data_IF_209252775711
#
_entry.id   IF_209252775711
#
_cell.length_a   1.000
_cell.length_b   1.000
_cell.length_c   1.000
_cell.angle_alpha   90.00
_cell.angle_beta   90.00
_cell.angle_gamma   90.00
#
_symmetry.space_group_name_H-M   'P 1'
#
loop_
_entity.id
_entity.type
_entity.pdbx_description
1 polymer ?
#
# COMPACT_ATOMS: atom_id res chain seq x y z
N UNK A 1 10.42 34.47 7.32
CA UNK A 1 9.44 34.03 6.80
C UNK A 1 8.28 35.00 7.35
N UNK A 2 7.49 34.42 6.42
CA UNK A 2 6.40 35.09 6.83
C UNK A 2 4.78 34.28 6.88
N UNK A 3 4.10 35.21 7.56
CA UNK A 3 2.89 34.40 8.18
C UNK A 3 1.44 34.81 7.69
N UNK A 4 1.78 35.96 7.63
CA UNK A 4 0.53 36.87 7.14
C UNK A 4 0.02 36.81 5.76
N UNK A 5 -0.73 35.95 5.41
CA UNK A 5 -1.38 35.37 4.16
C UNK A 5 -1.81 36.27 3.10
N UNK A 6 -2.20 37.81 3.82
CA UNK A 6 -2.12 38.88 3.07
C UNK A 6 -1.19 39.70 2.17
N UNK A 7 -0.08 39.51 3.14
CA UNK A 7 1.50 39.88 2.77
C UNK A 7 2.11 39.13 1.70
N UNK A 8 2.31 37.78 2.02
CA UNK A 8 2.15 36.61 0.88
C UNK A 8 1.58 37.11 -0.18
N UNK A 9 -0.13 36.75 -0.67
CA UNK A 9 -0.47 37.48 -1.46
C UNK A 9 -0.37 38.77 -2.29
N UNK A 10 0.13 39.64 -1.79
CA UNK A 10 1.00 41.11 -2.00
C UNK A 10 2.07 40.59 -2.70
N UNK A 11 3.26 40.17 -2.26
CA UNK A 11 4.71 39.50 -2.64
C UNK A 11 4.13 38.68 -4.17
N UNK A 12 3.15 37.57 -3.77
CA UNK A 12 3.16 37.18 -4.87
C UNK A 12 2.63 37.54 -6.55
N UNK A 13 1.83 38.62 -5.76
CA UNK A 13 1.25 40.05 -7.39
C UNK A 13 2.46 40.56 -7.70
N UNK A 14 3.17 41.11 -6.94
CA UNK A 14 4.49 42.18 -6.98
C UNK A 14 5.83 41.24 -7.42
N UNK A 15 6.42 40.24 -7.03
CA UNK A 15 7.25 39.58 -7.52
C UNK A 15 6.71 38.87 -8.80
N UNK A 16 5.55 38.12 -9.13
CA UNK A 16 5.40 37.34 -9.81
C UNK A 16 6.54 35.72 -10.23
N UNK A 17 6.83 35.14 -8.63
CA UNK A 17 7.68 33.97 -8.93
C UNK A 17 6.89 33.16 -10.24
N UNK A 18 7.97 32.16 -10.69
CA UNK A 18 7.06 30.83 -11.60
C UNK A 18 6.67 29.83 -10.55
N UNK A 19 6.57 29.73 -9.46
CA UNK A 19 5.91 29.09 -8.39
C UNK A 19 6.10 29.59 -7.07
N UNK A 20 5.32 28.86 -6.16
CA UNK A 20 4.70 29.98 -4.72
C UNK A 20 4.70 28.01 -4.09
N UNK A 21 5.84 28.00 -2.70
CA UNK A 21 5.72 27.12 -2.02
C UNK A 21 5.79 27.54 -0.60
N UNK A 22 4.18 26.82 0.23
CA UNK A 22 4.10 27.15 1.78
C UNK A 22 4.14 26.06 2.21
N UNK A 23 4.98 26.33 2.98
CA UNK A 23 5.01 25.10 4.61
C UNK A 23 5.02 25.96 5.96
N UNK A 24 4.21 25.54 6.59
CA UNK A 24 2.85 24.91 6.49
C UNK A 24 1.78 25.71 5.88
N UNK A 25 0.61 25.31 5.63
CA UNK A 25 -0.90 26.00 5.31
C UNK A 25 -0.71 26.10 7.20
N UNK A 26 -0.83 25.33 7.85
CA UNK A 26 -1.25 25.44 9.34
C UNK A 26 -1.14 27.14 9.76
N UNK A 27 0.47 27.30 9.62
CA UNK A 27 1.31 28.37 10.36
C UNK A 27 0.34 29.83 9.55
N UNK A 28 -0.41 29.50 8.27
CA UNK A 28 -0.56 30.95 7.79
C UNK A 28 -1.90 31.70 8.81
N UNK A 29 -1.69 32.44 8.60
CA UNK A 29 -3.19 33.44 9.40
C UNK A 29 -3.85 34.75 8.43
N UNK A 30 -4.85 35.00 8.41
CA UNK A 30 -5.47 36.34 8.41
C UNK A 30 -5.69 37.09 9.53
N UNK A 31 -4.52 38.05 9.90
CA UNK A 31 -5.01 39.06 11.10
C UNK A 31 -6.28 39.41 11.36
N UNK A 32 -7.39 39.56 10.46
CA UNK A 32 -8.23 40.18 10.30
C UNK A 32 -10.04 38.47 10.98
N UNK A 33 -9.37 37.84 11.11
CA UNK A 33 -10.02 36.54 11.57
C UNK A 33 -9.81 36.46 13.06
N UNK A 34 -11.22 36.36 13.84
CA UNK A 34 -11.10 36.20 15.21
C UNK A 34 -10.87 34.22 15.54
N UNK A 35 -10.16 33.86 14.87
CA UNK A 35 -9.32 32.50 14.79
C UNK A 35 -7.67 31.50 14.84
N UNK A 36 -7.80 31.10 15.54
CA UNK A 36 -6.26 30.95 15.81
C UNK A 36 -5.74 29.99 14.39
N UNK A 37 -4.82 30.67 14.39
CA UNK A 37 -3.60 29.81 13.46
C UNK A 37 -4.18 28.28 13.69
N UNK A 38 -4.11 27.78 12.61
CA UNK A 38 -4.31 26.14 12.06
C UNK A 38 -5.41 25.80 12.23
N UNK A 39 -6.56 26.55 12.78
CA UNK A 39 -7.68 26.14 12.42
C UNK A 39 -8.47 26.10 11.15
N UNK A 40 -9.70 25.21 11.10
CA UNK A 40 -10.47 25.16 10.23
C UNK A 40 -10.59 26.53 9.38
N UNK A 41 -10.91 27.07 9.76
CA UNK A 41 -11.07 28.49 9.49
C UNK A 41 -10.19 29.47 8.47
N UNK A 42 -9.09 29.04 9.15
CA UNK A 42 -7.87 29.63 8.67
C UNK A 42 -7.25 29.16 7.70
N UNK A 43 -6.98 27.96 8.12
CA UNK A 43 -6.35 27.60 6.10
C UNK A 43 -7.75 27.10 5.77
N UNK A 44 -8.65 27.45 5.59
CA UNK A 44 -9.47 27.55 4.07
C UNK A 44 -9.59 28.78 3.89
N UNK A 45 -9.63 29.47 4.74
CA UNK A 45 -9.87 30.83 4.10
C UNK A 45 -7.69 31.55 3.84
N UNK A 46 -7.23 31.11 4.25
CA UNK A 46 -5.81 31.26 3.71
C UNK A 46 -5.39 30.48 1.99
N UNK A 47 -5.96 28.89 2.19
CA UNK A 47 -5.94 28.91 1.22
C UNK A 47 -6.70 29.46 -0.28
N UNK A 48 -7.74 29.66 0.11
CA UNK A 48 -8.55 30.11 -0.42
C UNK A 48 -8.22 31.33 -1.30
N UNK A 49 -7.10 32.14 -0.56
CA UNK A 49 -6.75 33.79 -0.80
C UNK A 49 -5.51 33.68 -1.51
N UNK A 50 -4.34 31.99 -1.18
CA UNK A 50 -3.75 31.76 -2.00
C UNK A 50 -3.72 31.32 -3.36
N UNK A 51 -4.49 30.53 -3.29
CA UNK A 51 -5.29 29.80 -4.69
C UNK A 51 -6.14 31.11 -5.87
N UNK A 52 -6.82 31.51 -5.24
CA UNK A 52 -7.49 32.61 -6.01
C UNK A 52 -6.00 34.03 -6.80
N UNK A 53 -5.02 34.27 -5.70
CA UNK A 53 -4.07 34.95 -6.17
C UNK A 53 -3.50 34.52 -7.57
N UNK A 54 -2.71 32.88 -7.00
CA UNK A 54 -2.23 32.08 -7.77
C UNK A 54 -2.74 31.80 -9.63
N UNK A 55 -4.32 31.48 -9.20
CA UNK A 55 -5.28 31.50 -10.58
C UNK A 55 -5.32 32.65 -11.27
N UNK A 56 -5.63 33.96 -10.42
CA UNK A 56 -5.62 34.71 -11.87
C UNK A 56 -4.26 35.25 -12.36
N UNK A 57 -2.92 34.64 -11.50
CA UNK A 57 -1.75 35.15 -12.44
C UNK A 57 -1.09 34.12 -13.07
N UNK A 58 -1.73 32.75 -13.43
CA UNK A 58 -1.13 31.68 -13.83
C UNK A 58 0.00 30.93 -13.01
N UNK A 59 0.06 30.93 -11.98
CA UNK A 59 1.25 30.73 -10.84
C UNK A 59 0.97 29.73 -10.15
N UNK A 60 1.57 28.01 -10.44
CA UNK A 60 1.51 26.90 -9.77
C UNK A 60 1.63 27.36 -7.88
N UNK A 61 0.92 26.63 -7.21
CA UNK A 61 1.06 26.75 -6.03
C UNK A 61 1.11 25.69 -5.17
N UNK A 62 2.03 24.99 -4.51
CA UNK A 62 2.26 24.01 -3.80
C UNK A 62 2.00 24.44 -2.20
N UNK A 63 0.65 23.61 -1.36
CA UNK A 63 0.63 24.17 -0.25
C UNK A 63 0.84 22.70 0.69
N UNK A 64 2.54 23.03 1.73
CA UNK A 64 2.34 21.53 2.68
C UNK A 64 1.61 21.56 3.89
N UNK A 65 0.64 20.40 3.79
CA UNK A 65 0.34 20.34 5.30
C UNK A 65 0.47 19.46 5.63
N UNK A 66 0.15 19.15 7.02
CA UNK A 66 0.50 18.49 8.41
C UNK A 66 -0.65 17.35 8.86
N UNK A 67 -0.39 16.18 8.55
CA UNK A 67 -1.77 15.43 8.85
C UNK A 67 -1.73 14.98 10.52
N UNK A 68 -2.46 15.18 10.94
CA UNK A 68 -2.17 14.74 12.28
C UNK A 68 -3.30 13.23 12.98
N UNK A 69 -2.23 12.50 13.65
CA UNK A 69 -3.87 11.17 14.20
C UNK A 69 -4.65 11.14 14.77
N UNK A 70 -4.88 12.51 15.20
CA UNK A 70 -6.05 12.76 16.61
C UNK A 70 -7.47 13.49 15.53
N UNK A 71 -6.85 13.71 14.39
CA UNK A 71 -8.48 14.40 13.72
C UNK A 71 -8.52 15.94 14.10
N UNK A 72 -8.07 16.36 14.95
CA UNK A 72 -8.33 17.97 16.09
C UNK A 72 -7.79 18.92 15.54
N UNK A 73 -6.76 19.11 14.58
CA UNK A 73 -6.63 20.21 13.55
C UNK A 73 -6.91 19.97 12.49
N UNK A 74 -7.26 21.49 11.77
CA UNK A 74 -7.66 21.40 10.33
C UNK A 74 -6.84 20.38 9.50
N UNK A 75 -7.04 19.13 8.95
CA UNK A 75 -6.38 17.86 8.61
C UNK A 75 -7.12 18.56 7.09
N UNK A 76 -5.98 17.70 5.93
CA UNK A 76 -6.03 17.58 4.54
C UNK A 76 -7.90 17.65 3.78
N UNK A 77 -8.52 16.77 4.55
CA UNK A 77 -9.76 16.81 4.05
C UNK A 77 -10.66 17.95 3.90
N UNK A 78 -10.13 19.15 4.42
CA UNK A 78 -10.50 20.61 4.16
C UNK A 78 -10.02 21.19 2.88
N UNK A 79 -8.52 20.64 2.61
CA UNK A 79 -7.91 21.13 1.85
C UNK A 79 -8.46 20.73 0.19
N UNK A 80 -8.76 19.63 0.43
CA UNK A 80 -9.05 18.85 -0.57
C UNK A 80 -9.98 19.03 -1.55
N UNK A 81 -10.97 19.74 -1.30
CA UNK A 81 -12.02 19.80 -1.64
C UNK A 81 -11.40 21.40 -3.03
N UNK A 82 -11.08 21.96 -2.35
CA UNK A 82 -10.03 23.49 -2.30
C UNK A 82 -8.74 23.19 -3.74
N UNK A 83 -8.38 22.75 -3.90
CA UNK A 83 -6.92 22.54 -4.48
C UNK A 83 -7.21 21.46 -5.98
N UNK A 84 -6.04 21.61 -6.67
CA UNK A 84 -6.84 20.71 -7.80
C UNK A 84 -6.32 19.75 -7.71
N UNK A 85 -4.91 19.29 -7.30
CA UNK A 85 -4.62 18.05 -6.62
C UNK A 85 -4.30 17.55 -5.14
N UNK A 86 -4.02 16.75 -4.60
CA UNK A 86 -3.48 16.11 -3.86
C UNK A 86 -2.60 14.80 -3.61
N UNK A 87 -1.62 15.34 -3.00
CA UNK A 87 -0.56 14.17 -2.77
C UNK A 87 -0.61 13.92 -1.21
N UNK A 88 -0.72 12.74 -1.19
CA UNK A 88 -0.11 11.95 0.21
C UNK A 88 1.28 11.55 0.36
N UNK A 89 2.03 11.93 1.46
CA UNK A 89 3.09 11.35 1.35
C UNK A 89 3.15 10.03 2.89
N UNK A 90 3.03 9.33 2.33
CA UNK A 90 2.86 8.32 3.06
C UNK A 90 3.95 7.51 3.70
N UNK A 91 4.08 7.33 5.01
CA UNK A 91 4.93 6.67 6.14
C UNK A 91 5.48 6.87 7.06
N UNK A 92 5.55 5.82 7.76
CA UNK A 92 5.75 5.75 9.57
C UNK A 92 6.92 5.91 9.70
N UNK A 93 7.81 5.73 10.96
CA UNK A 93 9.18 6.41 11.36
C UNK A 93 10.25 4.38 11.09
N UNK A 94 8.98 3.67 11.51
CA UNK A 94 9.24 2.13 11.24
C UNK A 94 9.21 1.62 10.05
N UNK A 95 9.07 2.51 8.56
CA UNK A 95 8.98 2.07 7.41
C UNK A 95 10.34 2.37 6.47
N UNK A 96 10.81 1.59 5.89
CA UNK A 96 12.08 1.47 5.28
C UNK A 96 11.87 2.56 4.17
N UNK A 97 10.76 2.56 3.73
CA UNK A 97 10.25 3.36 2.71
C UNK A 97 9.18 4.36 2.50
N UNK A 98 8.72 5.28 1.95
CA UNK A 98 7.74 6.52 1.82
C UNK A 98 7.73 6.25 0.29
N UNK A 99 6.26 6.88 0.35
CA UNK A 99 5.16 6.57 -0.83
C UNK A 99 4.20 8.35 -0.79
N UNK A 100 4.61 8.41 -2.12
CA UNK A 100 4.09 9.64 -2.34
C UNK A 100 2.66 8.83 -3.37
N UNK A 101 1.32 9.39 -3.28
CA UNK A 101 0.34 8.96 -3.36
C UNK A 101 -0.70 10.17 -3.69
N UNK A 102 -1.19 10.40 -5.27
CA UNK A 102 -2.20 10.99 -5.59
C UNK A 102 -3.68 10.78 -5.28
N UNK A 103 -4.16 11.26 -3.91
CA UNK A 103 -5.27 10.91 -3.49
C UNK A 103 -6.75 11.80 -4.70
N UNK A 104 -6.38 13.24 -4.67
CA UNK A 104 -6.99 13.90 -5.95
C UNK A 104 -5.97 14.35 -7.26
N UNK A 105 -6.60 14.41 -8.37
CA UNK A 105 -5.47 14.64 -9.56
C UNK A 105 -7.04 15.42 -10.69
N UNK A 106 -7.24 16.39 -10.72
CA UNK A 106 -8.09 17.22 -11.32
C UNK A 106 -8.01 17.13 -12.77
N UNK A 107 -6.67 16.84 -13.53
CA UNK A 107 -6.09 17.12 -14.69
C UNK A 107 -5.21 15.50 -14.65
N UNK A 108 -5.73 14.58 -14.21
CA UNK A 108 -4.87 13.33 -14.56
C UNK A 108 -5.38 12.05 -13.40
N UNK A 109 -4.48 11.32 -14.06
CA UNK A 109 -4.64 9.74 -13.10
C UNK A 109 -4.65 10.01 -11.79
N UNK A 110 -4.93 9.19 -10.61
CA UNK A 110 -4.36 9.36 -9.11
C UNK A 110 -4.13 7.70 -9.09
N UNK A 111 -3.75 7.12 -9.93
CA UNK A 111 -3.35 6.09 -10.12
C UNK A 111 -1.98 5.39 -10.25
N UNK A 112 -1.19 6.84 -9.74
CA UNK A 112 0.08 6.95 -10.31
C UNK A 112 0.49 7.08 -8.69
N UNK A 113 1.90 6.27 -8.34
CA UNK A 113 2.59 6.15 -6.63
C UNK A 113 3.89 6.66 -7.29
N UNK A 114 4.98 7.22 -6.62
CA UNK A 114 6.00 7.31 -6.13
C UNK A 114 6.77 6.66 -4.77
N UNK A 115 7.95 5.65 -4.69
CA UNK A 115 8.29 4.89 -3.92
C UNK A 115 9.73 5.74 -4.02
N UNK A 116 10.20 6.28 -2.57
CA UNK A 116 11.34 6.84 -2.13
C UNK A 116 11.82 5.86 -0.90
N UNK A 117 13.44 5.64 -0.84
CA UNK A 117 13.88 5.88 0.41
C UNK A 117 14.74 6.95 1.05
N UNK A 118 14.93 6.93 2.13
CA UNK A 118 15.12 7.49 3.53
C UNK A 118 16.97 7.85 3.65
N UNK A 119 17.84 8.23 2.97
CA UNK A 119 19.01 8.07 2.90
C UNK A 119 19.46 9.33 3.67
N UNK A 120 20.88 9.17 3.93
CA UNK A 120 21.72 10.93 5.22
C UNK A 120 22.01 11.80 4.25
N UNK A 121 21.64 11.86 2.52
CA UNK A 121 21.15 13.12 1.58
C UNK A 121 19.68 13.42 1.24
N UNK A 122 18.75 12.71 2.36
CA UNK A 122 17.21 12.94 1.98
C UNK A 122 16.60 11.92 1.02
N UNK A 123 15.50 12.09 0.78
CA UNK A 123 14.73 11.62 -0.28
C UNK A 123 15.37 10.88 -1.73
N UNK A 124 15.67 9.42 -1.78
CA UNK A 124 16.06 8.95 -3.02
C UNK A 124 15.07 7.95 -3.40
N UNK A 125 14.75 8.32 -5.28
CA UNK A 125 13.95 7.84 -5.85
C UNK A 125 14.18 6.11 -5.75
N UNK A 126 13.22 5.43 -5.81
CA UNK A 126 13.34 3.97 -5.92
C UNK A 126 12.85 3.42 -7.22
N UNK A 127 13.49 2.87 -8.31
CA UNK A 127 13.32 2.90 -9.43
C UNK A 127 12.62 1.59 -9.78
N UNK A 128 12.98 0.69 -8.96
CA UNK A 128 12.43 -0.90 -8.79
C UNK A 128 12.05 -1.38 -7.53
N UNK A 129 10.38 -0.52 -7.03
CA UNK A 129 9.97 -0.78 -5.68
C UNK A 129 10.08 -2.37 -5.62
N UNK A 130 9.67 -2.96 -5.69
CA UNK A 130 9.47 -4.86 -5.88
C UNK A 130 10.68 -5.40 -5.80
N UNK A 131 11.68 -5.30 -6.21
CA UNK A 131 12.88 -5.99 -6.26
C UNK A 131 13.68 -5.22 -4.70
N UNK A 132 13.26 -3.73 -4.05
CA UNK A 132 13.80 -3.11 -2.65
C UNK A 132 13.00 -3.80 -2.00
N UNK A 133 11.67 -4.30 -2.20
CA UNK A 133 10.80 -4.55 -1.28
C UNK A 133 11.10 -6.45 -0.86
N UNK A 134 11.55 -6.80 -1.66
CA UNK A 134 12.07 -8.25 -1.68
C UNK A 134 13.86 -8.69 -1.53
N UNK A 135 14.69 -7.17 -1.38
CA UNK A 135 15.72 -7.38 -0.68
C UNK A 135 15.63 -8.03 0.38
N UNK A 136 16.42 -8.82 0.84
CA UNK A 136 16.81 -9.84 1.97
C UNK A 136 15.93 -11.14 2.43
N UNK A 137 14.93 -11.04 1.61
CA UNK A 137 14.51 -12.20 1.40
C UNK A 137 15.08 -13.78 1.59
N UNK A 138 14.33 -14.05 2.65
CA UNK A 138 14.95 -15.66 2.58
C UNK A 138 14.71 -16.13 1.69
N UNK A 139 16.11 -17.44 1.24
CA UNK A 139 15.51 -18.65 0.48
C UNK A 139 15.17 -19.60 1.14
N UNK A 140 14.57 -20.79 0.81
CA UNK A 140 14.32 -22.21 1.22
C UNK A 140 13.60 -22.12 2.59
N UNK A 141 12.80 -20.91 3.00
CA UNK A 141 12.80 -20.93 4.43
C UNK A 141 11.37 -21.23 4.70
N UNK A 142 10.47 -22.24 5.27
CA UNK A 142 8.77 -21.63 5.81
C UNK A 142 8.41 -20.64 6.35
N UNK A 143 6.65 -20.35 5.97
CA UNK A 143 6.24 -19.09 6.62
C UNK A 143 6.61 -17.75 5.63
N UNK A 144 7.16 -18.31 4.48
CA UNK A 144 7.53 -17.11 3.02
C UNK A 144 6.97 -16.93 1.63
N UNK A 145 5.83 -15.61 1.75
CA UNK A 145 5.31 -16.11 0.34
C UNK A 145 5.32 -14.91 -0.20
N UNK A 146 5.42 -15.01 -1.56
CA UNK A 146 5.73 -13.17 -2.51
C UNK A 146 4.41 -13.49 -2.76
N UNK A 147 3.46 -12.20 -3.18
CA UNK A 147 2.47 -11.77 -3.77
C UNK A 147 2.34 -10.66 -4.45
N UNK A 148 1.68 -10.25 -5.59
CA UNK A 148 1.84 -9.30 -6.38
C UNK A 148 0.59 -8.47 -5.85
N UNK A 149 0.59 -7.56 -5.84
CA UNK A 149 -0.23 -6.29 -4.74
C UNK A 149 -0.45 -5.09 -6.37
N UNK A 150 -1.78 -4.27 -6.33
CA UNK A 150 -1.60 -3.64 -7.11
C UNK A 150 -1.98 -2.18 -6.03
N UNK A 151 -0.96 -1.20 -6.35
CA UNK A 151 -0.83 -0.18 -5.85
C UNK A 151 -1.32 1.04 -7.08
N UNK A 152 -2.84 1.62 -6.73
CA UNK A 152 -3.10 1.98 -8.24
C UNK A 152 -2.81 1.43 -9.29
N UNK A 153 -2.23 1.97 -10.33
CA UNK A 153 -1.92 1.03 -11.78
C UNK A 153 -1.31 0.10 -11.80
N UNK A 154 0.01 0.43 -11.02
CA UNK A 154 1.61 -0.06 -10.52
C UNK A 154 1.20 -1.41 -9.90
N UNK A 155 1.87 -2.88 -10.37
CA UNK A 155 1.78 -3.79 -9.94
C UNK A 155 3.47 -3.49 -8.92
N UNK A 156 3.17 -4.19 -7.57
CA UNK A 156 4.37 -4.24 -6.94
C UNK A 156 4.37 -5.82 -6.02
N UNK A 157 5.75 -6.30 -6.31
CA UNK A 157 5.82 -7.64 -5.38
C UNK A 157 5.92 -7.12 -4.16
N UNK A 158 5.42 -7.90 -3.42
CA UNK A 158 5.43 -7.88 -1.95
C UNK A 158 5.65 -9.26 -0.82
N UNK A 159 6.69 -9.00 0.13
CA UNK A 159 6.51 -10.67 0.93
C UNK A 159 5.65 -10.23 1.82
N UNK A 160 5.26 -11.85 2.24
CA UNK A 160 4.32 -11.88 2.99
C UNK A 160 4.69 -12.90 4.14
N UNK A 161 4.97 -12.51 5.30
CA UNK A 161 5.49 -13.74 6.38
C UNK A 161 4.55 -14.10 7.71
N UNK A 162 4.22 -15.42 7.99
CA UNK A 162 3.62 -16.16 8.56
C UNK A 162 4.47 -16.92 9.60
N UNK A 163 4.00 -16.91 11.00
CA UNK A 163 4.15 -17.74 11.75
C UNK A 163 3.55 -18.17 12.68
N UNK A 164 2.99 -19.46 12.36
CA UNK A 164 2.53 -20.35 13.37
C UNK A 164 3.13 -21.34 14.39
N UNK A 165 2.78 -21.35 15.72
CA UNK A 165 3.83 -21.72 16.73
C UNK A 165 2.48 -22.27 17.51
N UNK A 166 3.62 -22.91 18.84
CA UNK A 166 2.49 -23.79 19.77
C UNK A 166 1.71 -22.40 20.69
N UNK A 167 0.86 -22.23 21.07
CA UNK A 167 0.30 -21.70 22.50
C UNK A 167 0.64 -22.41 23.32
N UNK A 168 1.40 -21.71 24.16
CA UNK A 168 2.38 -21.97 25.58
C UNK A 168 1.17 -22.20 26.71
N UNK A 169 0.32 -20.88 26.87
CA UNK A 169 -0.81 -21.06 27.91
C UNK A 169 -2.18 -20.18 27.69
N UNK A 170 -3.40 -20.61 27.59
CA UNK A 170 -4.20 -19.82 27.59
C UNK A 170 -4.58 -19.46 25.92
N UNK A 171 -5.32 -18.65 25.41
CA UNK A 171 -6.01 -18.19 24.31
C UNK A 171 -5.20 -18.31 23.82
N UNK A 172 -5.08 -18.65 22.24
CA UNK A 172 -4.46 -18.42 21.16
C UNK A 172 -3.90 -16.92 20.53
N UNK A 173 -2.95 -16.50 20.66
CA UNK A 173 -2.68 -15.01 20.20
C UNK A 173 -2.38 -15.29 18.63
N UNK A 174 -3.04 -13.81 18.29
CA UNK A 174 -3.52 -13.29 16.55
C UNK A 174 -2.97 -12.52 16.39
N UNK A 175 -1.76 -11.62 15.86
CA UNK A 175 -1.30 -10.60 15.79
C UNK A 175 -0.91 -10.14 14.05
N UNK A 176 -1.42 -9.09 13.65
CA UNK A 176 -1.28 -8.63 11.98
C UNK A 176 -0.43 -7.72 12.00
N UNK A 177 0.84 -7.11 11.22
CA UNK A 177 1.05 -6.15 10.72
C UNK A 177 1.25 -6.05 9.28
N UNK A 178 0.80 -4.77 8.84
CA UNK A 178 0.52 -4.76 7.22
C UNK A 178 -0.62 -5.05 6.71
N UNK A 179 -1.18 -6.12 7.28
CA UNK A 179 -2.56 -6.91 6.92
C UNK A 179 -3.98 -6.35 8.21
N UNK A 180 -5.22 -6.50 7.74
CA UNK A 180 -6.16 -5.98 8.77
C UNK A 180 -6.35 -7.99 9.29
N UNK A 181 -6.42 -7.42 10.60
CA UNK A 181 -6.78 -8.59 11.75
C UNK A 181 -7.51 -9.38 11.38
N UNK A 182 -8.82 -8.50 10.69
CA UNK A 182 -10.11 -9.45 10.71
C UNK A 182 -10.09 -10.20 9.80
N UNK A 183 -9.14 -9.15 8.69
CA UNK A 183 -9.09 -10.49 7.30
C UNK A 183 -8.56 -11.82 7.74
N UNK A 184 -7.16 -11.48 8.46
CA UNK A 184 -6.33 -12.83 8.88
C UNK A 184 -7.68 -13.56 9.77
N UNK A 185 -8.28 -13.33 10.85
CA UNK A 185 -8.79 -14.43 11.16
C UNK A 185 -10.10 -15.03 10.43
N UNK A 186 -10.40 -14.35 9.50
CA UNK A 186 -11.36 -15.07 8.52
C UNK A 186 -11.04 -16.29 7.92
N UNK A 187 -9.48 -15.88 6.93
CA UNK A 187 -8.72 -16.88 6.76
C UNK A 187 -8.24 -17.90 7.67
N UNK A 188 -8.18 -17.64 8.65
CA UNK A 188 -7.63 -18.80 9.61
C UNK A 188 -8.99 -19.54 9.91
N UNK A 189 -9.78 -19.03 10.22
CA UNK A 189 -11.31 -19.83 9.62
C UNK A 189 -11.65 -20.42 8.31
N UNK A 190 -11.46 -20.36 8.09
CA UNK A 190 -11.37 -21.09 6.11
C UNK A 190 -10.00 -22.15 6.24
N UNK A 191 -9.31 -21.60 6.23
CA UNK A 191 -7.88 -23.03 6.42
C UNK A 191 -8.35 -23.78 7.55
N UNK A 192 -8.86 -23.46 8.90
CA UNK A 192 -9.06 -24.83 9.49
C UNK A 192 -10.44 -25.69 9.15
N UNK A 193 -11.38 -24.87 8.49
CA UNK A 193 -12.63 -25.54 8.49
C UNK A 193 -13.13 -26.04 7.22
N UNK A 194 -12.39 -25.56 6.01
CA UNK A 194 -12.33 -26.14 4.82
C UNK A 194 -11.25 -26.75 4.05
N UNK A 195 -9.96 -26.54 4.74
CA UNK A 195 -8.50 -26.74 4.16
C UNK A 195 -8.13 -27.75 5.22
N UNK A 196 -8.45 -28.12 6.12
CA UNK A 196 -8.37 -29.00 7.25
C UNK A 196 -6.91 -29.03 7.25
N UNK A 197 -6.21 -27.31 7.89
CA UNK A 197 -5.56 -26.90 8.24
C UNK A 197 -5.70 -26.25 9.80
N UNK A 198 -5.27 -26.69 10.88
CA UNK A 198 -5.65 -26.34 12.58
C UNK A 198 -5.17 -25.03 13.08
N UNK A 199 -4.98 -24.61 13.17
CA UNK A 199 -4.79 -23.18 14.04
C UNK A 199 -5.12 -23.23 15.21
N UNK A 200 -6.21 -23.52 15.79
CA UNK A 200 -7.00 -23.62 16.94
C UNK A 200 -6.34 -23.41 18.17
N UNK A 201 -5.57 -24.12 18.21
CA UNK A 201 -4.19 -24.17 19.51
C UNK A 201 -2.87 -23.81 19.65
N UNK A 202 -2.88 -22.79 18.22
CA UNK A 202 -1.64 -22.03 18.07
C UNK A 202 -1.37 -20.78 17.53
N UNK A 203 -0.64 -19.80 18.46
CA UNK A 203 -0.43 -18.02 17.78
C UNK A 203 -0.09 -18.40 16.71
N UNK A 204 -0.47 -17.15 15.73
CA UNK A 204 -0.26 -16.96 14.74
C UNK A 204 0.06 -15.38 14.28
N UNK A 205 1.34 -15.74 13.71
CA UNK A 205 1.80 -14.04 13.33
C UNK A 205 1.65 -13.60 12.02
N UNK A 206 1.04 -12.28 11.46
CA UNK A 206 1.18 -12.18 10.14
C UNK A 206 2.42 -11.28 10.02
N UNK A 207 3.27 -10.65 8.93
CA UNK A 207 3.92 -9.10 9.07
C UNK A 207 4.28 -9.26 7.07
N UNK A 208 3.83 -8.03 6.51
CA UNK A 208 3.94 -7.81 5.28
C UNK A 208 5.48 -7.08 5.80
N UNK A 209 6.13 -7.80 4.77
CA UNK A 209 7.52 -6.80 4.70
C UNK A 209 7.44 -5.60 4.11
N UNK A 210 8.76 -5.04 4.52
CA UNK A 210 8.98 -3.24 4.03
C UNK A 210 7.96 -2.56 4.73
N UNK A 211 6.64 -2.31 5.42
CA UNK A 211 6.06 -1.52 6.25
C UNK A 211 4.89 -1.22 4.88
N UNK A 212 4.57 -1.70 3.86
CA UNK A 212 3.23 -2.00 3.30
C UNK A 212 2.66 -2.33 4.20
N UNK A 213 1.17 -1.30 3.65
CA UNK A 213 -0.35 -2.17 4.11
C UNK A 213 -0.91 -2.14 3.02
N UNK A 214 -1.22 -3.54 2.96
CA UNK A 214 -2.48 -4.02 1.83
C UNK A 214 -3.41 -4.58 2.66
N UNK A 215 -4.70 -3.40 1.61
CA UNK A 215 -6.23 -3.65 2.12
C UNK A 215 -6.84 -4.47 0.89
N UNK A 216 -6.00 -5.13 0.08
CA UNK A 216 -6.75 -6.00 -1.34
C UNK A 216 -6.68 -7.10 -1.08
N UNK A 217 -7.98 -7.62 -1.23
CA UNK A 217 -8.03 -9.36 -1.02
C UNK A 217 -7.68 -10.08 -1.86
N UNK A 218 -6.98 -9.84 -2.80
CA UNK A 218 -5.87 -10.35 -3.74
C UNK A 218 -4.59 -11.48 -3.67
N UNK A 219 -4.53 -10.27 -1.69
CA UNK A 219 -3.35 -10.92 -1.11
C UNK A 219 -3.87 -12.28 -0.25
N UNK A 220 -4.74 -12.51 -0.27
CA UNK A 220 -5.44 -13.97 0.67
C UNK A 220 -4.77 -14.74 0.73
N UNK A 221 -4.64 -15.25 -0.30
CA UNK A 221 -4.07 -16.57 -0.90
C UNK A 221 -2.95 -16.77 -0.72
N UNK A 222 -1.77 -15.80 -0.85
CA UNK A 222 -0.52 -15.71 -0.02
C UNK A 222 -0.39 -15.37 1.54
N UNK A 223 -1.28 -14.52 1.85
CA UNK A 223 -1.17 -14.73 3.63
C UNK A 223 -1.97 -16.49 3.87
N UNK A 224 -2.76 -17.33 3.68
CA UNK A 224 -3.21 -18.42 3.92
C UNK A 224 -1.97 -19.46 3.38
N UNK A 225 -0.82 -19.27 2.43
CA UNK A 225 0.22 -20.01 1.91
C UNK A 225 0.94 -19.85 3.28
N UNK A 226 1.47 -18.57 3.21
CA UNK A 226 2.95 -18.20 4.49
C UNK A 226 2.28 -18.99 6.36
N UNK A 227 1.34 -18.65 5.83
CA UNK A 227 0.68 -19.19 7.31
C UNK A 227 0.65 -21.02 7.31
N UNK A 228 0.04 -21.68 6.31
CA UNK A 228 0.32 -22.93 5.73
C UNK A 228 1.47 -23.36 5.77
N UNK A 229 2.39 -22.61 5.33
CA UNK A 229 3.75 -22.95 5.17
C UNK A 229 4.46 -23.12 6.19
N UNK A 230 4.28 -21.96 7.39
CA UNK A 230 4.87 -22.36 8.76
C UNK A 230 4.26 -23.28 9.49
N UNK A 231 2.74 -23.50 9.37
CA UNK A 231 2.37 -24.87 9.92
C UNK A 231 2.75 -26.27 10.18
N UNK A 232 3.20 -26.25 8.29
CA UNK A 232 3.73 -27.25 8.36
C UNK A 232 5.43 -27.60 7.72
N UNK A 233 5.43 -27.01 8.32
CA UNK A 233 7.12 -26.21 8.39
C UNK A 233 7.87 -26.59 6.66
N UNK A 234 7.15 -26.59 5.67
CA UNK A 234 7.63 -26.78 4.17
C UNK A 234 7.38 -25.10 3.73
N UNK A 235 8.73 -25.22 3.18
CA UNK A 235 8.86 -23.73 2.26
C UNK A 235 7.91 -23.58 0.86
N UNK A 236 7.67 -22.44 0.61
CA UNK A 236 7.50 -22.94 -0.86
C UNK A 236 8.82 -21.91 -1.33
N UNK A 237 8.46 -22.41 -2.61
CA UNK A 237 9.20 -22.11 -3.65
C UNK A 237 9.72 -20.96 -4.15
N UNK A 238 10.76 -21.04 -4.54
CA UNK A 238 11.69 -19.15 -4.14
C UNK A 238 11.34 -18.45 -5.59
N UNK A 239 10.88 -19.19 -6.36
CA UNK A 239 10.38 -19.03 -7.73
C UNK A 239 9.16 -18.59 -7.94
N UNK A 240 8.01 -18.72 -7.23
CA UNK A 240 6.98 -18.67 -7.27
C UNK A 240 6.31 -17.15 -6.53
N UNK A 241 5.13 -16.80 -7.10
CA UNK A 241 4.39 -15.64 -6.80
C UNK A 241 3.04 -16.52 -6.89
N UNK A 242 2.25 -15.72 -5.31
CA UNK A 242 0.82 -16.14 -5.36
C UNK A 242 -0.01 -15.15 -4.90
N UNK A 243 -1.33 -15.59 -5.81
CA UNK A 243 -2.29 -13.99 -5.54
C UNK A 243 -3.81 -14.63 -5.76
N UNK A 244 -4.81 -14.46 -5.24
CA UNK A 244 -6.01 -14.77 -5.29
C UNK A 244 -7.01 -14.48 -4.08
N UNK A 245 -8.35 -14.33 -4.38
CA UNK A 245 -9.36 -14.09 -3.32
C UNK A 245 -9.61 -15.42 -2.68
N UNK A 246 -9.70 -15.35 -1.33
CA UNK A 246 -10.31 -16.56 -0.84
C UNK A 246 -11.72 -16.34 0.43
N UNK A 247 -12.99 -16.94 -1.00
CA UNK A 247 -14.48 -16.80 -0.39
C UNK A 247 -14.31 -18.04 1.10
N UNK A 248 -15.62 -17.68 1.80
CA UNK A 248 -15.90 -18.16 2.75
C UNK A 248 -16.16 -19.84 2.97
N UNK A 249 -16.30 -20.08 1.81
CA UNK A 249 -16.44 -21.64 1.64
C UNK A 249 -15.16 -22.04 1.06
N UNK A 250 -14.47 -21.62 1.16
CA UNK A 250 -12.75 -21.99 0.77
C UNK A 250 -12.47 -21.95 -0.73
N UNK A 251 -13.16 -21.26 -1.73
CA UNK A 251 -13.30 -21.37 -3.23
C UNK A 251 -12.45 -19.96 -3.18
N UNK A 252 -11.52 -20.65 -4.47
CA UNK A 252 -10.82 -19.20 -5.25
C UNK A 252 -11.43 -18.41 -6.21
N UNK A 253 -11.28 -16.78 -6.10
CA UNK A 253 -11.78 -15.87 -6.85
C UNK A 253 -11.24 -14.85 -7.01
N UNK A 254 -11.69 -14.99 -8.71
CA UNK A 254 -11.49 -14.19 -9.49
C UNK A 254 -10.34 -12.43 -9.36
N UNK A 255 -9.31 -11.64 -9.38
CA UNK A 255 -9.13 -11.12 -8.72
C UNK A 255 -8.78 -9.68 -9.98
N UNK A 256 -8.54 -8.41 -9.60
CA UNK A 256 -8.11 -7.54 -10.95
C UNK A 256 -6.72 -7.76 -11.38
N UNK A 257 -6.40 -7.13 -12.53
CA UNK A 257 -5.15 -6.81 -12.85
C UNK A 257 -4.31 -7.51 -13.32
N UNK A 258 -5.02 -9.25 -13.37
CA UNK A 258 -4.17 -10.25 -13.43
C UNK A 258 -2.42 -10.35 -13.89
N UNK A 259 -3.02 -9.76 -15.63
CA UNK A 259 -2.10 -9.53 -16.34
C UNK A 259 -1.01 -8.64 -16.36
N UNK A 260 -1.22 -7.62 -15.55
CA UNK A 260 -0.28 -6.78 -14.62
C UNK A 260 0.42 -7.38 -13.41
N UNK A 261 0.16 -8.22 -12.78
CA UNK A 261 0.22 -9.15 -11.70
C UNK A 261 1.31 -10.46 -12.01
N UNK A 262 1.07 -10.68 -13.13
CA UNK A 262 1.68 -11.71 -14.26
C UNK A 262 3.11 -10.71 -14.43
N UNK A 263 2.97 -9.90 -15.15
CA UNK A 263 3.94 -8.83 -16.01
C UNK A 263 5.04 -8.53 -14.78
N UNK A 264 4.70 -8.39 -13.60
CA UNK A 264 5.63 -7.71 -12.82
C UNK A 264 6.70 -8.87 -12.19
N UNK A 265 5.85 -10.47 -12.03
CA UNK A 265 6.22 -11.25 -11.51
C UNK A 265 7.46 -12.21 -12.58
N UNK A 266 7.12 -11.79 -14.13
CA UNK A 266 8.11 -11.94 -15.08
C UNK A 266 9.20 -11.48 -15.57
N UNK A 267 8.63 -10.08 -15.11
CA UNK A 267 9.59 -8.89 -15.31
C UNK A 267 11.10 -8.98 -14.18
N UNK A 268 10.44 -9.65 -12.97
CA UNK A 268 11.29 -10.12 -11.73
C UNK A 268 12.03 -11.35 -11.80
N UNK A 269 12.15 -11.92 -12.89
CA UNK A 269 12.93 -13.19 -12.80
C UNK A 269 11.61 -14.73 -12.36
N UNK A 270 10.61 -14.19 -11.72
CA UNK A 270 9.64 -15.43 -11.03
C UNK A 270 9.31 -16.29 -12.48
N UNK A 271 9.28 -17.71 -12.16
CA UNK A 271 9.24 -18.75 -13.45
C UNK A 271 7.78 -19.17 -12.95
N UNK A 272 7.09 -18.79 -11.96
CA UNK A 272 5.59 -19.55 -11.57
C UNK A 272 4.23 -18.37 -10.67
N UNK A 273 3.42 -18.86 -11.20
CA UNK A 273 2.38 -17.73 -10.48
C UNK A 273 1.76 -18.88 -10.28
N UNK A 274 0.93 -18.83 -8.80
CA UNK A 274 0.03 -19.20 -8.30
C UNK A 274 -1.63 -18.84 -7.99
N UNK A 275 -2.58 -18.89 -9.13
CA UNK A 275 -3.50 -18.15 -9.26
C UNK A 275 -5.13 -18.57 -9.06
N UNK A 276 -6.27 -18.05 -8.96
CA UNK A 276 -7.24 -18.78 -9.20
C UNK A 276 -7.79 -18.91 -10.76
N UNK A 277 -8.20 -20.89 -10.61
CA UNK A 277 -8.67 -21.01 -11.96
C UNK A 277 -9.35 -20.27 -13.35
N UNK A 278 -10.30 -19.23 -12.35
CA UNK A 278 -11.11 -18.84 -13.17
C UNK A 278 -10.38 -17.21 -14.06
N UNK A 279 -9.59 -17.05 -13.41
CA UNK A 279 -8.60 -15.74 -13.82
C UNK A 279 -7.85 -16.46 -15.09
N UNK A 280 -7.40 -17.68 -15.21
CA UNK A 280 -6.43 -18.14 -16.04
C UNK A 280 -6.86 -17.57 -17.53
N UNK A 281 -8.62 -17.37 -18.07
CA UNK A 281 -8.92 -16.88 -19.20
C UNK A 281 -9.13 -15.71 -19.79
N UNK A 282 -8.57 -15.33 -18.63
CA UNK A 282 -7.94 -13.84 -18.73
C UNK A 282 -6.83 -13.51 -19.26
N UNK A 283 -5.89 -14.28 -19.07
CA UNK A 283 -4.84 -14.29 -19.65
C UNK A 283 -4.01 -14.54 -21.08
N UNK A 284 -3.52 -13.80 -21.35
CA UNK A 284 -3.19 -14.25 -22.67
C UNK A 284 -0.89 -14.92 -22.54
N UNK A 285 -1.41 -16.45 -22.17
CA UNK A 285 -0.27 -17.46 -21.65
C UNK A 285 1.07 -17.25 -22.53
N UNK A 286 0.38 -16.73 -24.16
CA UNK A 286 1.90 -16.77 -25.11
C UNK A 286 2.83 -15.84 -24.71
N UNK A 287 1.91 -14.34 -24.40
CA UNK A 287 3.16 -13.44 -23.55
C UNK A 287 4.02 -13.65 -22.75
N UNK A 288 4.01 -14.60 -21.84
CA UNK A 288 4.70 -15.05 -20.43
C UNK A 288 5.24 -16.55 -20.49
N UNK A 289 5.96 -16.33 -21.95
CA UNK A 289 6.70 -18.09 -22.17
C UNK A 289 7.54 -18.66 -21.39
N UNK A 290 8.06 -17.74 -20.73
CA UNK A 290 8.60 -18.26 -19.12
C UNK A 290 8.65 -18.40 -17.70
N UNK A 291 6.33 -17.90 -17.67
CA UNK A 291 6.29 -18.58 -16.59
C UNK A 291 4.92 -19.38 -17.03
N UNK A 292 5.20 -20.71 -15.22
CA UNK A 292 4.34 -21.36 -15.75
C UNK A 292 3.16 -20.75 -14.83
N UNK A 293 1.80 -20.67 -15.17
CA UNK A 293 0.90 -20.22 -14.32
C UNK A 293 -0.23 -21.23 -14.04
N UNK A 294 -0.39 -21.47 -12.76
CA UNK A 294 -0.94 -22.62 -12.13
C UNK A 294 -2.54 -21.90 -11.83
N UNK A 295 -3.44 -22.44 -12.19
CA UNK A 295 -5.07 -22.20 -11.77
C UNK A 295 -5.10 -23.17 -10.83
N UNK A 296 -5.77 -22.65 -9.75
CA UNK A 296 -6.52 -23.14 -8.93
C UNK A 296 -7.70 -23.12 -8.09
N UNK A 297 -8.62 -24.00 -7.67
CA UNK A 297 -9.88 -24.07 -7.21
C UNK A 297 -9.88 -23.38 -5.99
N UNK A 298 -9.12 -24.16 -4.92
CA UNK A 298 -9.32 -24.35 -3.55
C UNK A 298 -7.56 -23.78 -2.90
N UNK A 299 -8.23 -23.47 -1.86
CA UNK A 299 -6.48 -23.36 -0.88
C UNK A 299 -5.36 -24.41 -0.94
N UNK A 300 -6.02 -25.55 -1.16
CA UNK A 300 -5.22 -26.89 -0.24
C UNK A 300 -4.45 -27.27 -1.98
N UNK A 301 -5.33 -26.86 -2.79
CA UNK A 301 -4.80 -27.06 -3.97
C UNK A 301 -3.65 -26.32 -4.79
N UNK A 302 -3.84 -24.86 -3.95
CA UNK A 302 -2.78 -23.82 -3.76
C UNK A 302 -1.67 -24.04 -2.69
N UNK A 303 -1.81 -24.60 -1.84
CA UNK A 303 -0.76 -25.47 -1.12
C UNK A 303 0.20 -26.58 -2.02
N UNK A 304 -0.53 -26.98 -2.12
CA UNK A 304 0.18 -28.19 -2.83
C UNK A 304 1.08 -27.93 -4.63
N UNK A 305 0.10 -27.49 -4.81
CA UNK A 305 1.10 -26.36 -5.78
C UNK A 305 2.89 -25.34 -5.87
N UNK A 306 2.32 -24.82 -4.51
CA UNK A 306 3.45 -23.77 -4.08
C UNK A 306 4.52 -24.69 -3.56
N UNK A 307 4.63 -26.01 -3.31
CA UNK A 307 5.31 -26.43 -2.52
C UNK A 307 6.37 -27.70 -3.78
N UNK A 308 5.26 -28.18 -4.83
CA UNK A 308 5.79 -29.12 -5.51
C UNK A 308 6.65 -28.16 -6.90
#
# INVERSE_FOLDING_TARGET
AETDVQLVVEHIRTEKPDIVMIDSIQTMNFTDLNSSPGSVTQVRECTNAIMRCSKSLDIPAILVGHVNKDGAIAGPKVLEHIVDAVLYFEGDRQMTYRILRAVKNRYGSTNEIGVFDMGEAGLRQIENPSQAMLSGRPTNASGTCVTAVMEGTRPLLAEIQGLATTCGFGTPRRMSTGFDYARMALILAVLEKRAGFYFSNLDAYLNVVGGLRIDEPAVDLAVAMALVSSLKDTPIRDDTVVFGEIGLAGELRSVSHIESRVSEAYRLGFTRCVLPYHSMKSIDSKRFSGVELIGVHNVREAFDACVQ
#
